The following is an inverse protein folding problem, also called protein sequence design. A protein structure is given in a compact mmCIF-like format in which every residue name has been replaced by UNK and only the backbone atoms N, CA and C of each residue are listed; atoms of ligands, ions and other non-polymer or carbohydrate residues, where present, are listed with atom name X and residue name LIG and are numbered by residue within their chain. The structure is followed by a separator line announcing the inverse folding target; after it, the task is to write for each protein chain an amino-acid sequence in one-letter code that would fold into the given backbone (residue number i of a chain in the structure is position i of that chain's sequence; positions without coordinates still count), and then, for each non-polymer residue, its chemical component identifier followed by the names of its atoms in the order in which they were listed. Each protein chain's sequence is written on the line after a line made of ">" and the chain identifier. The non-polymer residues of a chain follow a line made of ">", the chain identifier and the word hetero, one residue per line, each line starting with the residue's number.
data_IF_793363974354
#
_entry.id   IF_793363974354
#
_cell.length_a   1.000
_cell.length_b   1.000
_cell.length_c   1.000
_cell.angle_alpha   90.00
_cell.angle_beta   90.00
_cell.angle_gamma   90.00
#
_symmetry.space_group_name_H-M   'P 1'
#
loop_
_entity.id
_entity.type
_entity.pdbx_description
1 polymer ?
#
# COMPACT_ATOMS: atom_id res chain seq x y z
N UNK A 1 -43.76 -3.93 8.72
CA UNK A 1 -42.93 -4.15 7.66
C UNK A 1 -41.45 -4.71 8.49
N UNK A 2 -41.26 -5.52 8.68
CA UNK A 2 -39.63 -6.14 9.34
C UNK A 2 -38.99 -6.10 8.31
N UNK A 3 -37.72 -5.02 8.67
CA UNK A 3 -36.51 -4.29 8.11
C UNK A 3 -35.77 -5.57 8.40
N UNK A 4 -35.52 -6.61 6.97
CA UNK A 4 -34.52 -7.95 7.63
C UNK A 4 -33.42 -7.38 6.98
N UNK A 5 -33.18 -5.98 6.35
CA UNK A 5 -31.50 -5.89 5.78
C UNK A 5 -30.93 -4.77 7.05
N UNK A 6 -29.93 -4.59 7.30
CA UNK A 6 -29.43 -3.89 7.92
C UNK A 6 -27.32 -3.58 7.25
N UNK A 7 -26.95 -2.36 7.65
CA UNK A 7 -26.10 -1.89 7.05
C UNK A 7 -24.93 -1.65 7.54
N UNK A 8 -23.38 -2.08 7.83
CA UNK A 8 -22.50 -1.88 8.53
C UNK A 8 -21.51 -0.95 7.74
N UNK A 9 -20.92 0.23 7.88
CA UNK A 9 -19.70 1.15 7.70
C UNK A 9 -18.68 0.19 7.90
N UNK A 10 -18.04 0.00 7.11
CA UNK A 10 -16.71 -0.96 7.16
C UNK A 10 -15.52 -0.76 6.11
N UNK A 11 -14.45 -1.48 6.49
CA UNK A 11 -13.27 -1.15 5.89
C UNK A 11 -12.87 -2.09 5.26
N UNK A 12 -12.15 -2.55 3.87
CA UNK A 12 -11.16 -3.15 3.36
C UNK A 12 -9.83 -2.92 3.82
N UNK A 13 -8.42 -3.52 3.63
CA UNK A 13 -7.51 -3.46 3.56
C UNK A 13 -6.90 -4.68 3.43
N UNK A 14 -6.50 -5.88 1.82
CA UNK A 14 -6.00 -6.47 1.66
C UNK A 14 -5.35 -6.52 0.39
N UNK A 15 -4.04 -6.80 0.17
CA UNK A 15 -3.21 -6.77 -0.80
C UNK A 15 -3.08 -5.30 -1.43
N UNK A 16 -3.80 -4.89 -2.55
CA UNK A 16 -4.12 -3.96 -3.14
C UNK A 16 -5.39 -3.49 -2.98
N UNK A 17 -6.07 -4.45 -2.70
CA UNK A 17 -7.55 -3.40 -2.37
C UNK A 17 -7.85 -2.90 -1.20
N UNK A 18 -8.05 -1.81 -0.97
CA UNK A 18 -8.78 -0.96 -0.18
C UNK A 18 -9.98 -0.20 -0.32
N UNK A 19 -11.01 -0.33 0.91
CA UNK A 19 -11.95 0.33 0.35
C UNK A 19 -13.01 0.49 1.57
N UNK A 20 -13.75 2.06 1.56
CA UNK A 20 -14.64 2.02 3.01
C UNK A 20 -15.84 2.24 2.22
N UNK A 21 -16.35 0.96 2.76
CA UNK A 21 -17.43 0.46 1.77
C UNK A 21 -18.58 0.48 3.36
N UNK A 22 -20.17 0.13 2.61
CA UNK A 22 -21.13 -0.32 3.16
C UNK A 22 -21.25 -1.73 3.07
N UNK A 23 -21.35 -2.53 4.45
CA UNK A 23 -22.33 -3.77 3.94
C UNK A 23 -23.40 -4.89 3.97
N UNK A 24 -23.93 -4.94 3.58
CA UNK A 24 -25.44 -5.10 3.62
C UNK A 24 -25.49 -6.75 3.82
N UNK A 25 -26.26 -6.74 5.20
CA UNK A 25 -26.61 -8.06 6.38
C UNK A 25 -27.26 -8.20 6.26
N UNK A 26 -28.12 -9.38 5.39
CA UNK A 26 -29.71 -10.00 5.54
C UNK A 26 -29.55 -11.11 6.80
N UNK A 27 -30.52 -10.67 7.86
CA UNK A 27 -30.79 -11.87 8.95
C UNK A 27 -29.53 -12.68 9.64
N UNK A 28 -28.30 -11.28 10.00
CA UNK A 28 -27.29 -11.66 10.72
C UNK A 28 -25.86 -12.17 8.89
N UNK A 29 -26.23 -12.48 7.83
CA UNK A 29 -25.41 -12.73 6.69
C UNK A 29 -25.06 -11.77 5.88
N UNK A 30 -23.72 -10.88 5.88
CA UNK A 30 -23.26 -10.22 4.70
C UNK A 30 -23.26 -11.21 3.53
N UNK A 31 -23.92 -10.20 2.85
CA UNK A 31 -24.73 -10.63 1.33
C UNK A 31 -23.78 -9.77 -0.14
N UNK A 32 -23.60 -8.70 0.46
CA UNK A 32 -23.31 -7.33 -0.79
C UNK A 32 -22.03 -6.27 0.08
N UNK A 33 -21.41 -5.78 -0.69
CA UNK A 33 -20.57 -4.81 -0.79
C UNK A 33 -21.53 -3.55 -1.33
N UNK A 34 -21.49 -2.36 -1.06
CA UNK A 34 -22.32 -1.33 -1.42
C UNK A 34 -21.52 0.15 -1.20
N UNK A 35 -21.17 0.81 -1.61
CA UNK A 35 -20.74 2.24 -1.40
C UNK A 35 -21.14 3.02 -0.20
N UNK A 36 -19.82 3.52 0.19
CA UNK A 36 -20.23 4.33 1.48
C UNK A 36 -20.01 5.78 0.87
N UNK A 37 -21.25 6.32 0.70
CA UNK A 37 -21.07 7.93 0.42
C UNK A 37 -20.63 8.65 1.35
N UNK A 38 -20.14 8.77 2.28
CA UNK A 38 -19.47 8.89 3.21
C UNK A 38 -17.83 9.16 3.09
N UNK A 39 -17.41 8.37 2.76
CA UNK A 39 -16.07 8.25 2.29
C UNK A 39 -15.68 8.46 0.64
N UNK A 40 -14.34 9.24 0.56
CA UNK A 40 -13.45 9.49 -0.27
C UNK A 40 -14.16 8.46 -1.82
N UNK A 41 -14.44 9.01 -2.55
CA UNK A 41 -14.22 8.14 -4.22
C UNK A 41 -13.04 7.32 -4.70
N UNK A 42 -12.20 7.92 -4.02
CA UNK A 42 -10.67 7.02 -5.12
C UNK A 42 -10.76 5.71 -3.88
N UNK A 43 -11.50 6.16 -2.76
CA UNK A 43 -11.62 4.19 -1.64
C UNK A 43 -12.89 3.79 -1.96
N UNK A 44 -13.13 3.71 -3.35
CA UNK A 44 -14.14 2.77 -3.68
C UNK A 44 -13.66 1.70 -3.82
N UNK A 45 -15.31 0.76 -4.11
CA UNK A 45 -14.92 -1.25 -4.12
C UNK A 45 -14.77 -1.19 -5.90
N UNK A 46 -13.77 -1.69 -5.91
CA UNK A 46 -13.42 -2.36 -7.18
C UNK A 46 -13.95 -3.68 -7.42
N UNK A 47 -13.71 -4.44 -8.49
CA UNK A 47 -14.56 -6.07 -8.65
C UNK A 47 -13.61 -6.90 -7.65
N UNK A 48 -12.88 -6.76 -7.33
CA UNK A 48 -12.43 -7.76 -6.24
C UNK A 48 -12.89 -7.52 -4.65
N UNK A 49 -13.07 -6.17 -4.08
CA UNK A 49 -13.44 -6.03 -3.55
C UNK A 49 -15.13 -6.39 -2.80
N UNK A 50 -15.75 -6.17 -4.59
CA UNK A 50 -17.16 -6.90 -4.50
C UNK A 50 -17.48 -7.82 -4.15
N UNK A 51 -16.04 -8.86 -4.82
CA UNK A 51 -16.31 -10.80 -4.54
C UNK A 51 -15.70 -10.83 -3.50
N UNK A 52 -15.00 -9.97 -2.59
CA UNK A 52 -14.41 -10.35 -1.06
C UNK A 52 -15.50 -10.70 -0.40
N UNK A 53 -16.74 -10.38 -0.22
CA UNK A 53 -17.53 -11.51 0.80
C UNK A 53 -18.18 -13.00 0.47
N UNK A 54 -17.42 -13.23 -0.39
CA UNK A 54 -17.58 -14.58 -1.25
C UNK A 54 -16.12 -15.29 -0.55
N UNK A 55 -15.19 -14.76 0.23
CA UNK A 55 -14.37 -15.57 0.86
C UNK A 55 -14.47 -15.79 2.71
N UNK A 56 -15.72 -15.03 2.80
CA UNK A 56 -16.09 -15.27 4.28
C UNK A 56 -16.92 -16.29 4.30
N UNK A 57 -17.47 -17.43 3.30
CA UNK A 57 -18.01 -18.71 2.77
C UNK A 57 -17.20 -19.50 2.53
N UNK A 58 -16.03 -19.65 2.13
CA UNK A 58 -15.19 -20.64 1.43
C UNK A 58 -14.72 -21.49 2.59
N UNK A 59 -14.81 -22.64 2.18
CA UNK A 59 -14.92 -23.97 2.75
C UNK A 59 -13.78 -24.49 3.49
N UNK A 60 -12.73 -23.96 2.68
CA UNK A 60 -11.27 -24.39 2.44
C UNK A 60 -10.43 -23.36 3.91
N UNK A 61 -11.23 -22.20 4.68
CA UNK A 61 -10.92 -21.88 5.72
C UNK A 61 -10.47 -22.68 6.84
N UNK A 62 -9.37 -22.10 7.54
CA UNK A 62 -8.90 -22.73 8.66
C UNK A 62 -10.12 -22.64 9.88
N UNK A 63 -10.48 -23.67 10.15
CA UNK A 63 -10.97 -23.69 11.36
C UNK A 63 -10.63 -23.26 13.00
N UNK A 64 -9.90 -23.66 12.80
CA UNK A 64 -8.42 -23.74 13.96
C UNK A 64 -7.14 -23.70 14.34
N UNK A 65 -5.92 -23.35 15.01
CA UNK A 65 -4.74 -22.78 15.01
C UNK A 65 -4.06 -24.36 15.14
N UNK A 66 -3.28 -24.73 14.15
CA UNK A 66 -2.60 -25.66 13.71
C UNK A 66 -0.76 -25.80 14.34
N UNK A 67 0.21 -26.68 14.84
CA UNK A 67 1.18 -27.14 15.05
C UNK A 67 1.51 -28.13 14.21
N UNK A 68 2.71 -27.93 13.21
CA UNK A 68 2.87 -28.90 12.48
C UNK A 68 2.15 -29.75 11.70
N UNK A 69 0.73 -28.71 10.86
CA UNK A 69 0.09 -28.93 10.64
C UNK A 69 -1.16 -30.09 11.14
N UNK A 70 -1.53 -29.78 12.08
CA UNK A 70 -2.07 -30.99 13.08
C UNK A 70 -3.12 -29.78 13.55
N UNK A 71 -4.23 -29.98 14.05
CA UNK A 71 -4.78 -29.57 14.89
C UNK A 71 -4.59 -28.99 16.62
N UNK A 72 -4.60 -27.69 16.74
CA UNK A 72 -4.04 -27.64 18.35
C UNK A 72 -4.94 -26.24 19.08
N UNK A 73 -5.02 -26.21 20.68
CA UNK A 73 -5.86 -25.37 20.62
C UNK A 73 -5.37 -23.68 20.98
N UNK A 74 -6.01 -23.03 20.99
CA UNK A 74 -5.38 -21.99 21.39
C UNK A 74 -4.88 -21.63 22.77
N UNK A 75 -5.44 -21.96 24.07
CA UNK A 75 -3.86 -22.24 25.35
C UNK A 75 -3.17 -22.82 24.77
N UNK A 76 -2.76 -24.15 24.28
CA UNK A 76 -1.63 -24.98 23.73
C UNK A 76 -0.93 -23.46 22.65
N UNK A 77 -1.68 -23.09 21.49
CA UNK A 77 -0.82 -22.15 20.54
C UNK A 77 0.02 -21.14 21.37
N UNK A 78 -0.87 -20.05 22.69
CA UNK A 78 -0.60 -18.93 22.72
C UNK A 78 0.57 -19.05 23.96
N UNK A 79 0.41 -20.54 24.37
CA UNK A 79 1.74 -20.61 26.11
C UNK A 79 2.68 -21.34 24.84
N UNK A 80 2.72 -21.87 24.32
CA UNK A 80 4.29 -22.52 22.92
C UNK A 80 4.95 -20.85 22.63
N UNK A 81 3.69 -20.44 22.47
CA UNK A 81 4.62 -19.56 21.10
C UNK A 81 4.94 -18.27 21.86
N UNK A 82 4.56 -18.19 23.24
CA UNK A 82 4.22 -17.19 24.08
C UNK A 82 6.20 -17.14 24.68
N UNK A 83 6.05 -18.81 25.27
CA UNK A 83 7.56 -19.59 25.71
C UNK A 83 8.51 -19.50 24.72
N UNK A 84 8.34 -19.66 23.31
CA UNK A 84 9.32 -19.87 22.30
C UNK A 84 10.07 -18.77 22.75
N UNK A 85 9.00 -17.03 22.08
CA UNK A 85 9.20 -15.91 22.02
C UNK A 85 10.10 -15.40 23.38
N UNK A 86 10.11 -15.85 24.49
CA UNK A 86 10.26 -15.10 25.91
C UNK A 86 12.19 -16.20 25.86
N UNK A 87 12.35 -17.12 25.37
CA UNK A 87 13.36 -17.81 25.36
C UNK A 87 14.40 -17.32 24.14
N UNK A 88 13.85 -16.70 22.75
CA UNK A 88 14.43 -16.52 21.75
C UNK A 88 14.57 -14.97 21.99
N UNK A 89 14.14 -14.14 22.72
CA UNK A 89 14.37 -12.98 23.38
C UNK A 89 15.55 -12.88 24.09
N UNK A 90 15.75 -13.71 25.51
CA UNK A 90 16.70 -14.11 26.19
C UNK A 90 18.30 -14.18 25.72
N UNK A 91 18.02 -15.11 24.25
CA UNK A 91 18.95 -15.70 23.71
C UNK A 91 19.90 -14.52 22.51
N UNK A 92 18.83 -13.16 22.92
CA UNK A 92 19.62 -12.14 21.91
C UNK A 92 18.88 -12.40 20.13
N UNK A 93 17.94 -13.59 19.86
CA UNK A 93 17.96 -13.92 18.38
C UNK A 93 16.85 -13.00 18.08
N UNK A 94 17.53 -12.43 16.87
CA UNK A 94 16.29 -11.79 15.94
C UNK A 94 14.74 -12.38 15.81
N UNK A 95 13.58 -11.25 16.59
CA UNK A 95 12.38 -11.82 16.40
C UNK A 95 11.76 -10.78 15.31
N UNK A 96 11.31 -11.59 13.98
CA UNK A 96 11.02 -10.38 12.65
C UNK A 96 9.34 -10.66 13.08
N UNK A 97 8.53 -9.42 12.39
CA UNK A 97 7.34 -9.28 12.28
C UNK A 97 7.72 -8.72 10.95
N UNK A 98 6.95 -10.00 9.87
CA UNK A 98 6.62 -9.81 8.28
C UNK A 98 5.37 -9.60 8.50
N UNK A 99 4.82 -8.73 7.92
CA UNK A 99 3.72 -8.00 7.51
C UNK A 99 3.30 -7.85 6.21
N UNK A 100 2.20 -7.36 5.33
CA UNK A 100 1.75 -6.42 4.95
C UNK A 100 2.07 -5.28 5.70
N UNK A 101 1.38 -4.42 4.83
CA UNK A 101 1.31 -2.74 4.73
C UNK A 101 0.29 -2.80 5.09
N UNK A 102 -0.45 -2.37 6.54
CA UNK A 102 -1.90 -2.73 7.45
C UNK A 102 -2.21 -1.23 7.16
N UNK A 103 -1.53 -0.28 6.92
CA UNK A 103 -2.10 1.37 6.80
C UNK A 103 -3.07 1.79 8.12
N UNK A 104 -2.53 1.00 9.40
CA UNK A 104 -3.79 1.50 10.66
C UNK A 104 -2.65 1.93 11.88
N UNK A 105 -3.30 2.74 11.94
CA UNK A 105 -2.48 3.74 13.41
C UNK A 105 -2.19 2.83 14.60
N UNK A 106 -3.36 1.66 14.87
CA UNK A 106 -3.42 1.91 16.06
C UNK A 106 -2.68 -0.06 16.24
N UNK A 107 -2.39 -0.32 14.62
CA UNK A 107 -1.81 -1.62 14.37
C UNK A 107 -0.07 -1.23 14.70
N UNK A 108 -0.18 -0.12 13.68
CA UNK A 108 1.51 0.37 14.14
C UNK A 108 1.88 0.74 15.90
N UNK A 109 0.96 1.40 16.55
CA UNK A 109 1.60 1.31 18.03
C UNK A 109 1.07 0.15 18.40
N UNK A 110 0.52 -0.98 18.24
CA UNK A 110 0.83 -2.08 18.66
C UNK A 110 2.26 -2.71 18.46
N UNK A 111 2.77 -3.28 17.43
CA UNK A 111 4.00 -3.33 16.30
C UNK A 111 4.98 -2.41 17.42
N UNK A 112 4.92 -1.06 17.67
CA UNK A 112 6.00 -0.49 18.86
C UNK A 112 6.02 -1.13 19.76
N UNK A 113 4.61 -1.22 20.61
CA UNK A 113 4.96 -2.32 21.94
C UNK A 113 5.36 -3.48 21.98
N UNK A 114 5.30 -4.26 20.97
CA UNK A 114 6.04 -5.54 20.77
C UNK A 114 7.57 -5.08 20.70
N UNK A 115 7.66 -4.35 19.93
CA UNK A 115 9.33 -4.13 20.06
C UNK A 115 9.93 -3.61 21.33
N UNK A 116 9.14 -2.68 21.81
CA UNK A 116 9.27 -2.15 23.08
C UNK A 116 9.89 -3.49 24.16
N UNK A 117 8.41 -4.98 24.08
CA UNK A 117 8.99 -5.91 24.92
C UNK A 117 9.81 -6.64 24.88
N UNK A 118 10.54 -6.69 23.86
CA UNK A 118 11.45 -7.67 22.50
C UNK A 118 12.16 -6.89 21.84
N UNK A 119 13.37 -6.54 22.58
CA UNK A 119 14.56 -5.87 21.97
C UNK A 119 15.02 -6.23 21.12
N UNK A 120 14.60 -7.42 20.65
CA UNK A 120 15.46 -8.17 19.57
C UNK A 120 14.63 -7.99 18.36
N UNK A 121 13.73 -7.48 18.71
CA UNK A 121 11.83 -7.81 17.64
C UNK A 121 12.46 -6.53 16.79
N UNK A 122 12.21 -7.04 15.02
CA UNK A 122 11.98 -6.30 14.37
C UNK A 122 10.89 -6.41 13.46
N UNK A 123 10.21 -5.16 12.61
CA UNK A 123 8.73 -5.10 11.87
C UNK A 123 9.62 -5.13 10.49
N UNK A 124 9.33 -5.66 9.58
CA UNK A 124 9.50 -5.66 8.20
C UNK A 124 8.07 -5.57 7.66
N UNK A 125 8.19 -4.33 6.53
CA UNK A 125 6.51 -4.90 5.23
C UNK A 125 6.92 -5.61 4.34
N UNK A 126 6.41 -6.13 3.89
CA UNK A 126 6.57 -7.02 2.24
C UNK A 126 5.05 -6.96 1.51
N UNK A 127 5.71 -5.81 0.79
CA UNK A 127 4.00 -5.78 -0.34
C UNK A 127 4.62 -6.46 -1.41
N UNK A 128 3.60 -7.42 -2.03
CA UNK A 128 4.09 -8.16 -3.76
C UNK A 128 4.44 -7.59 -4.90
N UNK A 129 3.31 -6.07 -4.82
CA UNK A 129 3.50 -5.24 -5.86
C UNK A 129 4.13 -3.89 -4.65
N UNK A 130 4.98 -3.87 -4.34
CA UNK A 130 5.93 -2.77 -3.63
C UNK A 130 5.79 -1.22 -3.88
N UNK A 131 6.04 -1.13 -4.69
CA UNK A 131 6.27 0.81 -5.51
C UNK A 131 7.47 1.14 -4.36
N UNK A 132 8.23 0.21 -4.08
CA UNK A 132 9.54 0.84 -3.37
C UNK A 132 10.02 1.76 -3.50
N UNK A 133 10.26 2.03 -4.95
CA UNK A 133 11.43 2.81 -5.54
C UNK A 133 10.50 4.27 -5.53
N UNK A 134 9.30 4.15 -5.69
CA UNK A 134 8.66 5.72 -5.63
C UNK A 134 7.83 5.71 -4.20
N UNK A 135 7.90 4.95 -3.58
CA UNK A 135 8.41 5.20 -1.65
C UNK A 135 9.39 5.68 -1.56
N UNK A 136 10.51 5.33 -1.32
CA UNK A 136 11.97 5.93 -1.74
C UNK A 136 12.11 7.17 -2.14
N UNK A 137 11.51 7.56 -3.33
CA UNK A 137 11.67 8.89 -3.83
C UNK A 137 11.22 9.69 -3.29
N UNK A 138 10.00 9.21 -2.57
CA UNK A 138 8.80 10.61 -1.82
C UNK A 138 9.35 10.69 -1.08
N UNK A 139 9.82 9.27 0.19
CA UNK A 139 10.51 9.59 1.71
C UNK A 139 12.21 10.47 1.87
N UNK A 140 12.52 10.39 0.15
CA UNK A 140 13.70 11.24 -0.13
C UNK A 140 13.44 12.60 -0.05
N UNK A 141 12.36 13.02 -0.79
CA UNK A 141 11.73 14.20 -1.22
C UNK A 141 10.98 15.04 0.07
N UNK A 142 10.39 14.44 0.80
CA UNK A 142 9.57 14.83 1.66
C UNK A 142 9.38 14.67 2.83
N UNK A 143 9.98 13.39 3.18
CA UNK A 143 10.68 12.53 4.44
C UNK A 143 9.53 11.68 5.18
N UNK A 144 8.65 11.44 4.50
CA UNK A 144 7.59 10.56 4.91
C UNK A 144 7.21 9.64 3.92
N UNK A 145 7.53 8.12 4.52
CA UNK A 145 7.20 7.04 3.51
C UNK A 145 6.31 6.79 3.11
N UNK A 146 5.57 7.23 1.56
CA UNK A 146 4.44 7.02 1.44
C UNK A 146 4.77 7.60 -0.22
N UNK A 147 3.25 7.24 -0.96
CA UNK A 147 2.99 7.53 -2.07
C UNK A 147 2.52 9.32 -2.38
N UNK A 148 3.09 9.90 -3.64
CA UNK A 148 1.92 10.64 -3.81
C UNK A 148 0.61 10.96 -4.37
N UNK A 149 -0.31 11.68 -3.79
CA UNK A 149 -1.38 11.80 -4.47
C UNK A 149 -2.15 12.46 -5.28
N UNK A 150 -2.66 12.02 -6.47
CA UNK A 150 -2.82 13.12 -7.51
C UNK A 150 -4.68 13.14 -7.58
N UNK A 151 -5.31 14.23 -8.36
CA UNK A 151 -6.67 14.61 -8.63
C UNK A 151 -6.76 15.19 -10.07
N UNK A 152 -7.12 14.56 -10.76
CA UNK A 152 -7.53 14.57 -12.14
C UNK A 152 -8.50 15.40 -12.78
N UNK A 153 -9.32 15.78 -11.86
CA UNK A 153 -10.55 16.66 -12.25
C UNK A 153 -10.59 18.23 -12.48
N UNK A 154 -9.43 18.59 -12.37
CA UNK A 154 -9.37 19.70 -12.82
C UNK A 154 -8.35 20.10 -13.72
N UNK A 155 -7.28 18.60 -14.36
CA UNK A 155 -6.80 18.90 -15.31
C UNK A 155 -6.97 19.08 -16.91
N UNK A 156 -6.08 20.16 -17.18
CA UNK A 156 -5.97 20.63 -18.44
C UNK A 156 -5.07 19.15 -19.55
N UNK A 157 -4.11 19.06 -19.13
CA UNK A 157 -3.16 17.55 -19.57
C UNK A 157 -2.69 17.07 -18.55
N UNK A 158 -2.93 15.55 -19.22
CA UNK A 158 -2.60 14.25 -18.28
C UNK A 158 -1.22 13.93 -19.41
N UNK A 159 -0.08 13.67 -18.37
CA UNK A 159 1.12 13.38 -19.42
C UNK A 159 1.32 11.79 -18.48
N UNK A 160 1.25 10.87 -19.12
CA UNK A 160 1.64 9.12 -18.37
C UNK A 160 2.73 9.10 -18.89
N UNK A 161 3.54 8.62 -18.55
CA UNK A 161 5.21 7.49 -18.75
C UNK A 161 4.80 6.41 -18.14
N UNK A 162 4.49 5.09 -19.37
CA UNK A 162 4.62 4.38 -18.40
C UNK A 162 3.76 3.86 -17.20
N UNK A 163 2.67 5.08 -16.79
CA UNK A 163 2.02 4.67 -15.79
C UNK A 163 0.22 4.22 -16.17
N UNK A 164 0.08 2.80 -15.84
CA UNK A 164 -1.74 2.30 -15.99
C UNK A 164 -2.66 2.71 -14.72
N UNK A 165 -2.71 4.26 -14.32
CA UNK A 165 -3.21 5.27 -13.34
C UNK A 165 -4.97 4.63 -13.61
N UNK A 166 -5.50 4.19 -14.44
CA UNK A 166 -6.43 3.86 -14.16
C UNK A 166 -6.46 2.47 -14.19
N UNK A 167 -5.63 1.58 -13.78
CA UNK A 167 -5.52 0.25 -13.80
C UNK A 167 -5.15 0.35 -12.40
N UNK A 168 -4.36 -0.83 -12.23
CA UNK A 168 -3.76 -0.82 -10.53
C UNK A 168 -2.38 0.26 -9.71
N UNK A 169 -1.89 0.84 -11.01
CA UNK A 169 -0.68 1.73 -10.48
C UNK A 169 -1.36 2.45 -9.60
N UNK A 170 0.01 2.32 -8.53
CA UNK A 170 -0.12 2.77 -6.91
C UNK A 170 -1.06 2.62 -5.99
N UNK A 171 -2.37 1.75 -6.60
CA UNK A 171 -3.13 1.09 -5.98
C UNK A 171 -4.24 1.17 -6.54
N UNK A 172 -4.41 2.22 -7.61
CA UNK A 172 -5.61 2.66 -8.47
C UNK A 172 -6.12 3.60 -7.34
N UNK A 173 -7.99 3.73 -7.64
CA UNK A 173 -8.32 4.62 -7.36
C UNK A 173 -8.29 6.47 -8.39
N UNK A 174 -7.51 6.35 -9.05
CA UNK A 174 -7.58 7.81 -9.93
C UNK A 174 -9.01 8.00 -10.90
N UNK A 175 -9.40 6.83 -11.21
CA UNK A 175 -10.87 6.43 -12.23
C UNK A 175 -11.70 7.86 -12.06
N UNK A 176 -12.00 7.69 -11.04
CA UNK A 176 -13.20 8.75 -10.32
C UNK A 176 -12.50 10.41 -10.68
N UNK A 177 -11.57 10.75 -10.28
CA UNK A 177 -11.03 11.82 -10.74
C UNK A 177 -10.55 11.97 -11.71
N UNK A 178 -10.30 11.28 -13.20
CA UNK A 178 -10.08 11.41 -14.27
C UNK A 178 -11.42 11.11 -15.17
N UNK A 179 -12.09 10.61 -14.66
CA UNK A 179 -13.22 10.75 -14.97
C UNK A 179 -13.98 12.07 -14.99
N UNK A 180 -14.18 12.67 -14.12
CA UNK A 180 -14.39 13.95 -13.80
C UNK A 180 -14.36 14.97 -15.14
N UNK A 181 -13.17 14.68 -15.23
CA UNK A 181 -12.21 15.57 -15.92
C UNK A 181 -12.19 15.65 -17.60
N UNK A 182 -12.40 14.26 -17.91
CA UNK A 182 -13.17 13.66 -19.12
C UNK A 182 -14.19 14.18 -19.62
N UNK A 183 -15.44 14.52 -18.61
CA UNK A 183 -16.86 14.97 -19.13
C UNK A 183 -16.45 16.81 -19.49
N UNK A 184 -17.27 16.45 -20.96
CA UNK A 184 -16.92 17.57 -21.73
C UNK A 184 -18.26 18.74 -21.82
N UNK A 185 -18.37 19.17 -20.20
CA UNK A 185 -19.32 20.14 -19.66
C UNK A 185 -18.24 21.54 -20.31
N UNK A 186 -19.24 22.61 -20.69
CA UNK A 186 -18.86 23.53 -21.21
C UNK A 186 -17.97 23.78 -22.41
N UNK A 187 -17.66 22.09 -23.22
CA UNK A 187 -16.66 22.33 -23.81
C UNK A 187 -15.34 21.80 -23.79
N UNK A 188 -15.14 21.79 -22.41
CA UNK A 188 -13.73 21.62 -21.72
C UNK A 188 -14.03 20.38 -20.97
N UNK A 189 -12.39 19.44 -21.83
CA UNK A 189 -11.96 17.83 -21.28
C UNK A 189 -10.57 18.36 -20.95
N UNK A 190 -9.79 17.31 -20.37
CA UNK A 190 -8.91 17.42 -20.07
C UNK A 190 -8.22 16.46 -21.18
N UNK A 191 -6.75 16.44 -21.73
CA UNK A 191 -6.09 16.24 -22.54
C UNK A 191 -5.49 14.94 -21.96
N UNK A 192 -5.45 13.85 -22.47
CA UNK A 192 -4.49 12.42 -22.13
C UNK A 192 -3.40 12.12 -22.86
N UNK A 193 -1.68 12.60 -22.73
CA UNK A 193 -0.94 11.72 -23.76
C UNK A 193 -0.19 10.69 -22.69
N UNK A 194 -0.35 9.58 -23.61
CA UNK A 194 0.30 8.29 -22.54
C UNK A 194 1.30 7.34 -23.60
N UNK A 195 2.43 7.45 -23.02
CA UNK A 195 3.90 7.00 -22.99
C UNK A 195 3.95 5.65 -22.93
N UNK A 196 3.59 4.28 -23.92
CA UNK A 196 3.61 3.24 -22.90
C UNK A 196 4.28 1.77 -23.73
N UNK A 197 4.70 1.06 -22.92
CA UNK A 197 5.01 -0.29 -24.36
C UNK A 197 4.21 -1.29 -24.45
N UNK A 198 3.14 -1.43 -23.70
CA UNK A 198 1.67 -2.48 -23.57
C UNK A 198 0.65 -1.51 -23.92
N UNK A 199 -0.59 -1.59 -24.56
CA UNK A 199 -2.09 -1.15 -24.74
C UNK A 199 -2.28 -1.56 -22.70
N UNK A 200 -1.89 -0.65 -22.25
CA UNK A 200 -2.82 -0.43 -21.32
C UNK A 200 -4.17 0.08 -21.30
N UNK A 201 -5.26 -0.06 -19.84
CA UNK A 201 -6.28 0.07 -19.74
C UNK A 201 -6.51 2.21 -19.88
N UNK A 202 -5.53 2.82 -19.51
CA UNK A 202 -4.60 3.91 -19.66
C UNK A 202 -4.64 4.96 -20.90
N UNK A 203 -3.83 3.77 -21.62
CA UNK A 203 -3.32 3.85 -22.59
C UNK A 203 -4.60 3.57 -23.95
N UNK A 204 -5.58 2.87 -23.65
CA UNK A 204 -6.86 3.00 -23.98
C UNK A 204 -7.99 3.81 -24.52
N UNK A 205 -7.61 4.78 -23.58
CA UNK A 205 -8.65 6.30 -23.27
C UNK A 205 -7.77 7.22 -23.21
N UNK A 206 -6.60 7.46 -24.15
CA UNK A 206 -5.85 8.45 -24.00
C UNK A 206 -6.00 8.91 -25.55
N UNK A 207 -6.34 10.31 -25.85
CA UNK A 207 -6.22 11.07 -27.07
C UNK A 207 -5.08 10.72 -27.63
N UNK A 208 -3.89 10.57 -26.81
CA UNK A 208 -2.69 10.21 -27.36
C UNK A 208 -1.72 9.05 -27.41
N UNK A 209 -1.94 7.51 -27.69
CA UNK A 209 -1.14 7.30 -27.71
C UNK A 209 0.47 6.67 -28.11
N UNK A 210 1.55 6.91 -27.39
CA UNK A 210 2.48 6.54 -28.29
C UNK A 210 3.47 5.27 -27.80
N UNK A 211 3.25 4.29 -28.61
CA UNK A 211 4.19 2.99 -27.90
C UNK A 211 5.92 2.77 -28.04
N UNK A 212 6.20 2.23 -26.83
CA UNK A 212 7.68 2.74 -26.90
C UNK A 212 7.90 1.80 -25.92
N UNK A 213 9.55 1.56 -26.21
CA UNK A 213 10.69 0.59 -25.39
C UNK A 213 10.49 1.34 -23.99
N UNK A 214 10.74 0.72 -22.72
CA UNK A 214 11.22 1.50 -21.51
C UNK A 214 12.05 2.09 -21.38
N UNK A 215 13.31 2.28 -21.92
CA UNK A 215 14.08 2.65 -22.28
C UNK A 215 13.92 4.35 -23.48
N UNK A 216 13.38 4.42 -23.66
CA UNK A 216 12.96 5.32 -25.01
C UNK A 216 11.74 6.60 -23.80
N UNK A 217 11.10 5.88 -22.79
CA UNK A 217 10.19 6.26 -22.24
C UNK A 217 11.23 6.85 -20.79
N UNK A 218 12.03 6.52 -20.61
CA UNK A 218 13.25 7.04 -19.73
C UNK A 218 13.71 8.55 -20.37
N UNK A 219 14.29 8.16 -22.01
CA UNK A 219 14.66 9.26 -22.57
C UNK A 219 13.51 10.26 -22.60
N UNK A 220 12.38 10.13 -22.79
CA UNK A 220 11.42 11.13 -22.62
C UNK A 220 11.42 11.55 -21.75
N UNK A 221 10.67 11.07 -20.55
CA UNK A 221 11.45 11.96 -19.49
C UNK A 221 12.39 12.79 -18.86
N UNK A 222 13.40 12.48 -19.49
CA UNK A 222 14.73 13.09 -19.02
C UNK A 222 14.67 14.65 -19.80
N UNK A 223 13.99 14.37 -21.27
CA UNK A 223 14.02 15.54 -22.25
C UNK A 223 12.65 16.57 -21.83
N UNK A 224 11.93 16.17 -21.03
CA UNK A 224 11.01 16.77 -20.77
C UNK A 224 11.21 17.61 -19.21
N UNK A 225 12.27 16.91 -18.55
CA UNK A 225 13.06 17.60 -17.27
C UNK A 225 13.87 18.71 -17.90
N UNK A 226 14.84 18.44 -19.03
CA UNK A 226 15.61 19.34 -19.37
C UNK A 226 14.82 20.34 -20.15
N UNK A 227 13.86 20.25 -20.50
CA UNK A 227 13.11 21.46 -21.36
C UNK A 227 12.32 22.54 -20.33
N UNK A 228 12.58 22.06 -19.15
CA UNK A 228 12.23 22.65 -18.06
C UNK A 228 12.83 23.54 -17.08
N UNK A 229 13.98 22.90 -16.82
CA UNK A 229 15.25 23.15 -16.07
C UNK A 229 16.13 23.26 -16.62
N UNK A 230 16.49 23.41 -17.53
CA UNK A 230 17.48 23.94 -18.67
C UNK A 230 18.48 22.61 -19.08
N UNK A 231 19.10 22.48 -19.98
CA UNK A 231 19.81 21.42 -20.45
C UNK A 231 21.35 20.98 -19.56
N UNK A 232 21.87 21.79 -18.80
CA UNK A 232 22.99 21.55 -18.14
C UNK A 232 23.12 20.91 -17.03
N UNK A 233 21.87 20.75 -16.56
CA UNK A 233 21.84 19.26 -15.11
C UNK A 233 22.02 17.80 -15.81
N UNK A 234 22.16 17.93 -16.27
CA UNK A 234 21.80 16.30 -16.87
C UNK A 234 22.78 16.06 -17.97
N UNK A 235 23.92 15.75 -17.93
CA UNK A 235 24.94 15.29 -18.53
C UNK A 235 24.28 13.54 -18.89
N UNK A 236 23.82 13.48 -19.82
CA UNK A 236 23.71 11.87 -20.66
C UNK A 236 24.80 11.54 -21.45
N UNK A 237 25.27 10.45 -21.12
CA UNK A 237 26.24 9.56 -21.81
C UNK A 237 25.85 8.39 -22.10
N UNK A 238 24.57 8.19 -22.60
CA UNK A 238 23.58 7.80 -23.42
C UNK A 238 23.74 7.80 -25.36
N UNK A 239 24.62 6.79 -25.55
CA UNK A 239 24.75 7.01 -27.14
C UNK A 239 22.70 6.56 -27.74
N UNK A 240 22.04 6.51 -27.16
CA UNK A 240 20.69 6.55 -27.23
C UNK A 240 20.07 8.18 -27.74
N UNK A 241 19.02 7.86 -28.96
CA UNK A 241 18.54 9.06 -29.45
C UNK A 241 17.33 8.79 -30.34
N UNK A 242 16.31 9.34 -30.05
CA UNK A 242 15.42 9.51 -30.73
C UNK A 242 15.01 9.35 -31.98
N UNK A 243 14.05 8.63 -32.50
CA UNK A 243 13.61 8.58 -33.86
C UNK A 243 13.55 10.35 -34.57
N UNK A 244 13.48 10.67 -35.49
CA UNK A 244 12.77 11.94 -35.73
C UNK A 244 11.86 12.33 -35.53
N UNK A 245 10.64 11.27 -35.53
CA UNK A 245 9.28 10.85 -35.64
C UNK A 245 8.98 11.03 -34.12
N UNK A 246 10.00 10.39 -33.14
CA UNK A 246 9.29 9.90 -32.26
C UNK A 246 9.78 11.97 -31.42
N UNK A 247 10.71 12.51 -31.70
CA UNK A 247 11.47 13.59 -31.38
C UNK A 247 10.40 14.51 -31.26
N UNK A 248 9.69 14.98 -32.70
CA UNK A 248 8.51 15.55 -33.32
C UNK A 248 7.57 15.73 -32.26
N UNK A 249 7.48 14.02 -31.99
CA UNK A 249 6.16 14.18 -30.83
C UNK A 249 6.47 14.67 -29.36
N UNK A 250 7.47 14.69 -29.07
CA UNK A 250 8.11 14.71 -27.74
C UNK A 250 8.61 16.20 -27.68
N UNK A 251 8.81 17.28 -28.73
CA UNK A 251 8.83 18.46 -28.44
C UNK A 251 7.50 18.66 -28.99
N UNK A 252 6.39 18.43 -29.65
CA UNK A 252 4.97 18.86 -29.37
C UNK A 252 4.42 18.76 -28.38
N UNK A 253 4.49 17.52 -27.35
CA UNK A 253 4.25 17.06 -25.80
C UNK A 253 4.74 18.20 -24.88
N UNK A 254 5.90 18.57 -24.99
CA UNK A 254 6.77 19.89 -24.62
C UNK A 254 5.97 20.79 -24.80
N UNK A 255 5.62 21.78 -25.62
CA UNK A 255 4.83 22.45 -25.68
C UNK A 255 3.55 22.63 -25.22
N UNK A 256 2.93 21.60 -25.63
CA UNK A 256 1.43 21.59 -24.73
C UNK A 256 1.59 21.49 -23.26
N UNK A 257 2.65 21.01 -23.05
CA UNK A 257 3.14 20.84 -21.08
C UNK A 257 3.45 22.17 -20.85
N UNK A 258 4.16 23.43 -21.35
CA UNK A 258 4.03 24.75 -21.31
C UNK A 258 3.21 25.25 -21.54
N UNK A 259 2.47 25.16 -22.27
CA UNK A 259 1.23 25.68 -22.27
C UNK A 259 -0.08 25.58 -21.02
N UNK A 260 0.30 24.33 -20.90
CA UNK A 260 -1.13 23.80 -19.82
C UNK A 260 0.02 24.28 -18.65
N UNK A 261 0.58 24.90 -18.46
CA UNK A 261 1.26 24.85 -16.82
C UNK A 261 1.08 24.64 -15.71
N UNK A 262 0.31 24.89 -14.43
CA UNK A 262 -0.35 24.20 -13.84
C UNK A 262 -1.51 23.39 -13.85
N UNK A 263 -1.97 23.54 -14.95
CA UNK A 263 -3.09 22.54 -15.28
C UNK A 263 -2.65 21.17 -15.90
N UNK A 264 -1.41 20.89 -16.52
CA UNK A 264 -0.24 20.22 -16.17
C UNK A 264 -0.07 18.89 -15.11
N UNK A 265 -0.01 17.64 -15.42
CA UNK A 265 0.14 16.86 -14.56
C UNK A 265 1.37 15.82 -15.16
N UNK A 266 2.16 15.40 -14.59
CA UNK A 266 3.27 14.40 -15.05
C UNK A 266 3.40 13.37 -14.31
N UNK A 267 3.33 12.18 -15.07
CA UNK A 267 3.25 10.91 -13.85
C UNK A 267 3.98 9.56 -14.63
N UNK A 268 4.89 8.80 -13.88
CA UNK A 268 5.42 7.55 -14.30
C UNK A 268 5.40 6.21 -14.03
N UNK A 269 5.47 5.17 -14.45
CA UNK A 269 5.21 4.38 -13.99
C UNK A 269 6.92 3.08 -13.84
N UNK A 270 7.41 4.17 -14.62
CA UNK A 270 9.07 3.75 -14.39
C UNK A 270 9.46 3.49 -13.15
N UNK A 271 10.09 2.58 -12.40
CA UNK A 271 10.04 1.70 -11.02
C UNK A 271 11.78 2.38 -10.38
N UNK A 272 12.37 3.08 -11.56
CA UNK A 272 13.73 3.27 -11.12
C UNK A 272 13.62 4.99 -10.34
N UNK A 273 14.02 4.33 -8.92
CA UNK A 273 13.80 5.66 -7.82
C UNK A 273 14.33 7.51 -8.68
N UNK A 274 15.18 7.53 -9.41
CA UNK A 274 15.74 8.72 -10.14
C UNK A 274 14.12 9.09 -10.76
N UNK A 275 14.00 8.48 -11.47
CA UNK A 275 12.20 8.80 -12.60
C UNK A 275 11.51 8.95 -11.57
N UNK A 276 11.37 8.47 -10.88
CA UNK A 276 10.02 8.88 -10.03
C UNK A 276 10.22 10.32 -9.33
N UNK A 277 11.78 10.23 -8.48
CA UNK A 277 12.21 11.86 -8.34
C UNK A 277 12.11 12.94 -9.40
N UNK A 278 12.18 12.27 -10.81
CA UNK A 278 12.41 13.73 -11.72
C UNK A 278 10.54 14.05 -11.97
N UNK A 279 9.87 12.84 -11.74
CA UNK A 279 8.45 13.06 -12.18
C UNK A 279 7.93 13.98 -10.87
N UNK A 280 8.13 14.06 -9.84
CA UNK A 280 7.97 14.84 -8.91
C UNK A 280 8.59 16.40 -8.69
N UNK A 281 9.74 15.95 -9.64
CA UNK A 281 10.23 17.79 -9.27
C UNK A 281 9.56 18.45 -10.43
N UNK A 282 9.07 17.63 -11.35
CA UNK A 282 8.76 18.09 -12.27
C UNK A 282 6.88 19.22 -12.11
N UNK A 283 6.29 18.31 -11.05
CA UNK A 283 5.01 18.74 -10.93
C UNK A 283 5.14 19.79 -10.18
N UNK A 284 6.11 19.72 -9.08
CA UNK A 284 6.32 21.01 -8.27
C UNK A 284 6.86 21.86 -9.30
N UNK A 285 7.82 22.05 -10.05
CA UNK A 285 8.19 22.84 -10.85
C UNK A 285 7.11 24.13 -11.68
N UNK A 286 6.35 22.92 -12.39
CA UNK A 286 4.78 23.45 -13.04
C UNK A 286 3.78 24.37 -12.17
N UNK A 287 4.17 23.86 -10.60
CA UNK A 287 3.03 24.04 -9.83
C UNK A 287 1.29 23.24 -9.74
N UNK A 288 1.24 22.24 -10.51
CA UNK A 288 0.65 21.17 -10.78
C UNK A 288 -0.82 20.99 -10.00
N UNK A 289 -1.41 21.63 -10.03
CA UNK A 289 -2.44 21.19 -8.98
C UNK A 289 -3.10 19.80 -9.03
N UNK A 290 -2.79 19.22 -10.16
CA UNK A 290 -3.52 17.72 -9.66
C UNK A 290 -2.50 17.50 -8.79
N UNK A 291 -1.43 17.22 -8.89
CA UNK A 291 -0.50 17.04 -7.66
C UNK A 291 -0.58 17.41 -6.27
N UNK A 292 -0.81 16.59 -5.43
CA UNK A 292 -1.45 16.57 -3.65
C UNK A 292 -0.32 16.38 -3.21
N UNK A 293 0.90 16.32 -2.86
CA UNK A 293 1.88 15.89 -1.69
C UNK A 293 0.93 15.59 -0.22
N UNK A 294 0.45 16.76 0.23
CA UNK A 294 -0.42 16.62 1.65
C UNK A 294 -0.99 15.82 2.00
N UNK A 295 -1.62 15.33 0.58
CA UNK A 295 -2.66 14.16 0.93
C UNK A 295 -2.13 12.82 0.81
N UNK A 296 -0.83 12.00 1.61
CA UNK A 296 -0.21 11.05 0.69
C UNK A 296 -0.76 10.14 1.10
N UNK A 297 -0.88 8.97 0.14
CA UNK A 297 -1.24 7.76 0.00
C UNK A 297 -0.11 7.00 1.04
N UNK A 298 -0.51 5.91 2.06
CA UNK A 298 -0.11 5.33 2.80
C UNK A 298 -0.56 4.26 2.78
N UNK A 299 -1.08 3.43 1.76
CA UNK A 299 -1.56 2.15 1.41
C UNK A 299 -0.38 1.41 1.34
N UNK A 300 0.96 1.56 0.77
CA UNK A 300 2.45 0.80 0.58
C UNK A 300 3.73 1.68 1.79
N UNK A 301 3.95 0.97 2.41
CA UNK A 301 5.14 1.03 2.82
C UNK A 301 6.12 -0.36 2.95
N UNK A 302 6.70 -0.97 1.99
CA UNK A 302 7.16 -1.82 2.16
C UNK A 302 8.72 -1.29 1.29
N UNK A 303 9.84 -1.87 1.59
CA UNK A 303 11.20 -1.96 1.76
C UNK A 303 11.85 -2.65 1.15
N UNK A 304 12.29 -2.64 0.03
CA UNK A 304 13.09 -4.20 -0.60
C UNK A 304 14.32 -4.59 -0.24
N UNK A 305 14.85 -3.58 0.04
CA UNK A 305 16.02 -3.91 0.56
C UNK A 305 16.11 -4.71 2.20
N UNK A 306 14.96 -4.00 2.78
CA UNK A 306 14.73 -4.37 4.22
C UNK A 306 14.88 -5.85 4.24
N UNK A 307 13.66 -6.10 2.93
CA UNK A 307 13.29 -7.59 3.23
C UNK A 307 14.51 -8.71 2.50
N UNK A 308 15.44 -8.15 1.46
CA UNK A 308 16.59 -9.08 1.01
C UNK A 308 17.20 -8.97 2.16
N UNK A 309 17.80 -8.08 2.71
CA UNK A 309 18.44 -8.12 3.98
C UNK A 309 17.97 -8.91 5.26
N UNK A 310 16.75 -9.21 5.35
CA UNK A 310 16.04 -10.38 6.43
C UNK A 310 16.34 -11.45 5.87
N UNK A 311 15.67 -12.00 4.01
CA UNK A 311 16.99 -13.06 4.29
C UNK A 311 18.14 -13.72 3.92
N UNK A 312 19.19 -12.54 3.87
CA UNK A 312 20.40 -12.78 4.58
C UNK A 312 20.80 -12.98 6.02
N UNK A 313 20.32 -12.36 6.78
CA UNK A 313 20.40 -12.73 8.40
C UNK A 313 19.75 -14.25 8.70
N UNK A 314 18.36 -14.35 8.08
CA UNK A 314 18.00 -14.96 8.12
C UNK A 314 19.21 -16.98 7.43
N UNK A 315 19.35 -17.08 6.89
CA UNK A 315 20.77 -17.92 6.18
C UNK A 315 21.65 -18.16 6.93
N UNK A 316 21.85 -16.60 7.60
CA UNK A 316 23.46 -16.57 8.63
C UNK A 316 22.68 -17.11 10.00
N UNK A 317 21.85 -17.87 10.20
CA UNK A 317 21.15 -17.71 11.53
C UNK A 317 20.75 -16.89 12.58
N UNK A 318 20.87 -15.75 12.34
CA UNK A 318 20.59 -14.74 12.92
C UNK A 318 19.42 -14.13 13.86
N UNK A 319 18.58 -14.86 12.74
CA UNK A 319 17.01 -14.57 12.79
C UNK A 319 16.27 -15.82 13.57
N UNK A 320 15.92 -15.85 15.15
CA UNK A 320 15.28 -17.20 15.43
C UNK A 320 13.35 -17.21 14.95
N UNK A 321 13.00 -16.21 14.88
CA UNK A 321 11.79 -16.22 14.79
C UNK A 321 11.53 -15.24 13.52
N UNK A 322 10.30 -15.88 12.63
CA UNK A 322 10.01 -15.23 11.97
C UNK A 322 8.06 -14.96 12.08
N UNK A 323 7.47 -14.22 12.06
CA UNK A 323 5.71 -14.24 12.32
C UNK A 323 4.84 -13.49 11.17
N UNK A 324 4.31 -14.33 10.49
CA UNK A 324 3.89 -13.51 8.91
C UNK A 324 2.68 -13.00 9.27
N UNK A 325 2.05 -12.27 8.83
CA UNK A 325 0.87 -11.57 8.83
C UNK A 325 0.69 -10.97 7.19
N UNK A 326 -0.29 -11.43 6.95
CA UNK A 326 -1.24 -10.50 5.75
C UNK A 326 -0.36 -10.78 4.58
N UNK A 327 0.86 -12.07 4.25
CA UNK A 327 1.59 -12.11 3.29
C UNK A 327 1.75 -13.52 2.87
N UNK A 328 2.32 -14.00 1.39
CA UNK A 328 2.79 -15.23 1.39
C UNK A 328 3.75 -15.15 0.39
N UNK A 329 4.90 -15.47 1.03
CA UNK A 329 6.58 -15.39 0.52
C UNK A 329 6.63 -15.98 -0.50
N UNK A 330 6.10 -17.22 0.22
CA UNK A 330 6.78 -18.45 -0.82
C UNK A 330 5.79 -18.26 -2.45
N UNK A 331 5.03 -18.20 -2.22
CA UNK A 331 3.72 -17.52 -3.11
C UNK A 331 4.63 -16.91 -4.43
N UNK A 332 4.49 -15.64 -3.53
CA UNK A 332 4.72 -14.30 -4.28
C UNK A 332 6.07 -13.92 -4.88
N UNK A 333 7.18 -14.79 -4.51
CA UNK A 333 8.91 -14.43 -4.25
C UNK A 333 9.61 -14.79 -5.81
N UNK A 334 9.38 -14.28 -6.69
CA UNK A 334 10.19 -14.84 -7.71
C UNK A 334 11.14 -15.81 -7.57
N UNK A 335 12.13 -15.89 -6.40
CA UNK A 335 12.52 -16.71 -6.28
C UNK A 335 12.18 -17.18 -4.70
N UNK A 336 11.96 -18.08 -5.06
CA UNK A 336 11.46 -18.41 -3.24
C UNK A 336 11.93 -19.41 -2.74
N UNK A 337 12.51 -19.94 -3.55
CA UNK A 337 14.26 -21.01 -3.15
C UNK A 337 14.73 -20.88 -1.70
N UNK A 338 15.34 -19.31 -1.76
CA UNK A 338 16.25 -18.73 -1.03
C UNK A 338 15.51 -18.94 0.00
N UNK A 339 14.27 -17.79 0.46
CA UNK A 339 13.36 -17.76 0.90
C UNK A 339 12.90 -19.21 1.71
N UNK A 340 12.35 -20.36 1.17
CA UNK A 340 12.06 -21.15 1.60
C UNK A 340 13.12 -22.06 2.55
N UNK A 341 14.13 -22.32 2.00
CA UNK A 341 15.31 -23.16 2.57
C UNK A 341 15.45 -22.17 3.91
N UNK A 342 15.76 -20.81 3.82
CA UNK A 342 16.01 -19.88 5.14
C UNK A 342 14.93 -20.16 5.92
N UNK A 343 13.38 -20.42 5.92
CA UNK A 343 12.71 -19.88 6.61
C UNK A 343 12.20 -21.54 7.25
N UNK A 344 12.61 -22.58 7.05
CA UNK A 344 12.78 -24.02 6.94
C UNK A 344 13.75 -24.04 8.29
N UNK A 345 14.58 -23.33 8.30
CA UNK A 345 15.75 -23.27 9.30
C UNK A 345 15.31 -22.88 10.55
N UNK A 346 14.52 -21.52 10.82
CA UNK A 346 14.07 -21.24 11.88
C UNK A 346 13.39 -21.92 13.13
N UNK A 347 13.85 -21.53 14.50
CA UNK A 347 13.40 -21.97 15.39
C UNK A 347 11.95 -22.11 15.82
N UNK A 348 11.35 -21.16 15.71
CA UNK A 348 10.12 -20.52 15.55
C UNK A 348 9.71 -19.84 13.93
N UNK A 349 8.65 -20.41 13.41
CA UNK A 349 8.29 -19.85 12.08
C UNK A 349 6.33 -19.97 12.57
N UNK A 350 5.77 -18.53 12.79
CA UNK A 350 3.98 -18.84 12.56
C UNK A 350 3.58 -17.92 11.34
N UNK A 351 2.51 -18.24 11.07
CA UNK A 351 2.04 -18.16 10.44
C UNK A 351 0.31 -17.72 10.41
N UNK A 352 -0.06 -16.29 10.03
CA UNK A 352 -1.29 -15.66 10.29
C UNK A 352 -2.16 -15.96 8.96
N UNK A 353 -2.83 -17.02 8.82
CA UNK A 353 -3.82 -17.12 7.24
C UNK A 353 -5.09 -17.63 7.57
N UNK A 354 -5.54 -17.41 6.78
CA UNK A 354 -7.25 -17.68 6.62
C UNK A 354 -7.24 -19.57 5.93
N UNK A 355 -6.07 -19.61 5.16
CA UNK A 355 -6.22 -20.34 4.31
C UNK A 355 -4.68 -20.83 5.12
N UNK A 356 -4.87 -22.97 4.54
CA UNK A 356 -3.86 -23.69 4.65
C UNK A 356 -2.52 -23.41 3.28
N UNK A 357 -2.02 -21.96 3.07
CA UNK A 357 -1.36 -21.54 2.03
C UNK A 357 -0.06 -22.17 1.82
N UNK A 358 0.73 -21.77 0.69
CA UNK A 358 2.50 -22.40 0.33
C UNK A 358 3.04 -21.53 1.91
N UNK A 359 3.07 -20.25 2.52
CA UNK A 359 3.79 -20.11 3.79
C UNK A 359 3.08 -20.63 4.87
N UNK A 360 2.06 -20.68 4.87
CA UNK A 360 1.16 -21.63 6.47
C UNK A 360 1.41 -23.28 6.43
N UNK A 361 1.88 -23.75 5.46
CA UNK A 361 2.09 -25.39 5.05
C UNK A 361 3.49 -25.85 5.49
N UNK A 362 4.49 -24.31 5.40
CA UNK A 362 5.80 -24.47 5.75
C UNK A 362 6.11 -24.13 7.37
N UNK A 363 5.22 -23.45 7.98
CA UNK A 363 5.19 -22.73 9.04
C UNK A 363 4.93 -24.04 10.29
N UNK A 364 5.53 -23.92 11.50
CA UNK A 364 5.76 -24.94 12.41
C UNK A 364 4.34 -24.27 13.36
N UNK A 365 3.53 -23.03 13.13
CA UNK A 365 2.40 -22.40 13.89
C UNK A 365 1.60 -21.99 12.42
N UNK A 366 0.75 -22.39 12.78
CA UNK A 366 -0.76 -21.40 11.73
C UNK A 366 -1.76 -21.07 12.55
N UNK A 367 -2.00 -20.15 12.66
CA UNK A 367 -3.15 -19.09 13.67
C UNK A 367 -4.19 -18.83 12.64
N UNK A 368 -5.41 -19.70 12.60
CA UNK A 368 -6.46 -19.64 11.98
C UNK A 368 -6.94 -17.95 12.30
N UNK A 369 -6.76 -16.83 10.86
CA UNK A 369 -7.24 -15.58 11.40
C UNK A 369 -8.64 -15.99 10.88
N UNK A 370 -9.28 -14.63 11.43
CA UNK A 370 -10.42 -14.01 11.06
C UNK A 370 -10.42 -12.76 9.72
N UNK A 371 -11.10 -13.27 9.19
CA UNK A 371 -11.86 -12.59 7.74
C UNK A 371 -12.29 -11.16 8.42
N UNK A 372 -11.99 -10.13 7.06
CA UNK A 372 -12.19 -8.89 7.61
C UNK A 372 -13.03 -8.37 8.20
N UNK A 373 -14.27 -8.87 7.45
CA UNK A 373 -15.44 -9.21 8.28
C UNK A 373 -16.34 -9.68 9.29
N UNK A 374 -14.71 -10.13 10.36
CA UNK A 374 -14.88 -10.55 11.96
C UNK A 374 -14.00 -10.02 12.38
N UNK A 375 -13.91 -8.84 12.35
CA UNK A 375 -12.20 -8.20 12.76
C UNK A 375 -12.66 -6.90 13.06
N UNK A 376 -12.24 -5.92 14.25
CA UNK A 376 -12.34 -4.80 14.46
C UNK A 376 -10.63 -4.56 13.64
N UNK A 377 -10.80 -3.69 13.02
CA UNK A 377 -9.39 -2.44 12.51
C UNK A 377 -9.71 -1.08 12.36
N UNK A 378 -8.29 -0.59 12.22
CA UNK A 378 -8.59 1.32 11.83
C UNK A 378 -7.44 1.37 10.91
N UNK A 379 -7.84 2.14 9.95
CA UNK A 379 -6.96 2.87 8.52
C UNK A 379 -6.78 4.12 8.49
N UNK A 380 -5.68 4.71 8.16
CA UNK A 380 -5.37 5.44 7.26
C UNK A 380 -5.03 5.89 5.99
N UNK A 381 -5.79 5.29 5.30
CA UNK A 381 -4.88 5.34 3.59
C UNK A 381 -4.61 6.77 3.17
N UNK A 382 -4.95 6.98 2.89
CA UNK A 382 -4.83 8.98 2.88
C UNK A 382 -4.67 9.99 3.76
N UNK A 383 -3.17 10.37 3.91
CA UNK A 383 -2.90 11.24 5.43
C UNK A 383 -4.21 12.10 5.93
N UNK A 384 -4.81 12.02 6.92
CA UNK A 384 -5.82 12.27 7.65
C UNK A 384 -7.01 11.83 7.08
N UNK A 385 -7.07 11.00 6.87
CA UNK A 385 -8.29 10.86 6.11
C UNK A 385 -8.28 9.06 7.33
N UNK A 386 -8.77 8.80 7.69
CA UNK A 386 -8.69 7.73 9.13
C UNK A 386 -10.79 6.35 8.76
N UNK A 387 -10.42 5.72 8.72
CA UNK A 387 -11.37 4.64 8.88
C UNK A 387 -11.42 3.78 9.52
N UNK A 388 -12.69 3.28 9.90
CA UNK A 388 -12.55 1.89 10.87
C UNK A 388 -13.52 0.46 10.32
N UNK A 389 -12.78 -0.47 10.46
CA UNK A 389 -13.22 -1.74 10.47
C UNK A 389 -14.04 -2.20 11.78
N UNK A 390 -15.63 -2.16 11.13
CA UNK A 390 -16.20 -2.81 12.76
C UNK A 390 -16.80 -4.89 12.25
N UNK A 391 -16.30 -5.38 12.95
CA UNK A 391 -16.96 -6.69 12.56
C UNK A 391 -19.15 -6.69 12.24
N UNK A 392 -19.21 -7.32 11.14
CA UNK A 392 -20.37 -7.05 10.65
C UNK A 392 -21.21 -8.67 10.84
N UNK A 393 -20.19 -9.66 11.49
CA UNK A 393 -20.97 -10.97 11.80
C UNK A 393 -19.89 -11.19 12.88
N UNK A 394 -19.83 -12.53 13.71
CA UNK A 394 -19.14 -13.23 14.50
C UNK A 394 -18.30 -13.93 14.13
N UNK A 395 -17.26 -14.27 14.78
CA UNK A 395 -16.51 -15.45 13.52
C UNK A 395 -17.35 -16.80 13.57
N UNK A 396 -17.23 -17.31 12.43
CA UNK A 396 -17.64 -18.53 11.93
C UNK A 396 -16.96 -19.61 12.48
N UNK A 397 -15.61 -19.32 13.04
CA UNK A 397 -14.97 -20.42 12.81
C UNK A 397 -13.67 -20.35 14.31
N UNK A 398 -13.53 -21.09 14.88
CA UNK A 398 -12.94 -20.63 16.09
C UNK A 398 -11.08 -20.53 15.95
N UNK A 399 -11.02 -18.80 15.02
CA UNK A 399 -10.10 -17.86 14.83
C UNK A 399 -10.06 -17.05 15.50
N UNK A 400 -8.72 -16.52 15.30
CA UNK A 400 -8.39 -15.50 16.05
C UNK A 400 -7.03 -13.95 15.38
N UNK A 401 -7.86 -12.71 15.04
CA UNK A 401 -6.99 -11.74 14.45
C UNK A 401 -5.95 -11.71 14.82
N UNK A 402 -4.77 -11.15 14.48
CA UNK A 402 -3.38 -10.51 14.85
C UNK A 402 -3.18 -10.03 15.88
N UNK A 403 -3.81 -8.76 15.44
CA UNK A 403 -3.64 -7.77 17.07
C UNK A 403 -4.29 -8.48 18.09
N UNK A 404 -5.07 -9.03 18.02
CA UNK A 404 -5.11 -9.56 19.86
C UNK A 404 -4.06 -10.55 20.20
N UNK A 405 -3.54 -11.30 19.37
CA UNK A 405 -2.33 -12.05 19.80
C UNK A 405 -0.98 -11.51 19.92
N UNK A 406 -0.98 -10.23 19.09
CA UNK A 406 0.00 -9.26 19.20
C UNK A 406 -0.39 -8.60 20.32
N UNK A 407 -1.32 -8.54 21.49
CA UNK A 407 -1.74 -8.00 22.33
C UNK A 407 -1.57 -8.83 23.78
N UNK A 408 -1.43 -10.32 23.54
CA UNK A 408 -1.37 -11.12 24.17
C UNK A 408 0.27 -11.08 24.19
N UNK A 409 0.66 -11.48 23.51
CA UNK A 409 2.61 -11.36 23.50
C UNK A 409 3.19 -9.70 24.11
N UNK A 410 2.39 -8.90 23.82
CA UNK A 410 2.81 -8.17 24.31
C UNK A 410 2.70 -7.70 25.86
N UNK A 411 2.12 -8.56 26.58
CA UNK A 411 1.57 -8.47 27.66
C UNK A 411 0.41 -8.44 28.11
N UNK A 412 -0.65 -7.52 27.23
CA UNK A 412 -1.53 -6.68 27.39
C UNK A 412 -3.02 -8.00 27.76
N UNK A 413 -3.86 -7.51 28.75
CA UNK A 413 -4.84 -8.17 28.80
C UNK A 413 -6.42 -7.58 27.81
N UNK A 414 -6.33 -6.38 27.17
CA UNK A 414 -7.05 -5.75 26.78
C UNK A 414 -7.38 -6.36 25.72
N UNK A 415 -8.89 -6.25 25.01
CA UNK A 415 -9.39 -6.71 23.41
C UNK A 415 -8.46 -5.14 22.71
N UNK A 416 -7.92 -5.63 21.23
CA UNK A 416 -7.90 -4.63 20.60
C UNK A 416 -8.83 -3.85 20.27
N UNK A 417 -10.18 -4.31 20.31
CA UNK A 417 -11.17 -3.02 20.41
C UNK A 417 -11.14 -2.18 21.45
N UNK A 418 -10.73 -2.57 22.33
CA UNK A 418 -10.61 -1.37 23.38
C UNK A 418 -9.23 -0.81 23.42
N UNK A 419 -8.12 -1.62 23.04
CA UNK A 419 -6.49 -0.90 22.40
C UNK A 419 -6.83 0.18 21.35
N UNK A 420 -7.85 -0.35 20.52
CA UNK A 420 -8.04 1.13 19.25
C UNK A 420 -8.76 2.48 19.76
N UNK A 421 -9.84 1.77 19.95
CA UNK A 421 -10.90 3.00 20.83
C UNK A 421 -9.99 3.78 21.56
N UNK A 422 -9.07 3.32 22.73
CA UNK A 422 -8.26 4.29 23.70
C UNK A 422 -7.57 5.45 22.65
N UNK A 423 -6.39 4.16 21.62
CA UNK A 423 -5.58 5.15 20.67
C UNK A 423 -6.94 6.22 19.84
N UNK A 424 -7.47 6.23 19.48
CA UNK A 424 -8.35 6.75 18.59
C UNK A 424 -8.82 8.22 19.38
N UNK A 425 -9.16 7.84 20.79
CA UNK A 425 -9.33 8.98 21.59
C UNK A 425 -8.20 10.00 22.26
N UNK A 426 -7.20 9.19 22.13
CA UNK A 426 -5.77 10.29 22.59
C UNK A 426 -5.17 10.57 21.73
N UNK A 427 -5.65 10.02 20.28
CA UNK A 427 -4.42 10.52 19.15
C UNK A 427 -5.20 11.09 17.57
N UNK A 428 -6.22 10.84 17.82
CA UNK A 428 -7.38 10.85 16.16
C UNK A 428 -8.15 11.53 16.25
N UNK A 429 -9.20 11.23 17.18
CA UNK A 429 -10.98 11.95 17.34
C UNK A 429 -10.63 13.78 18.02
N UNK A 430 -9.79 14.04 18.11
CA UNK A 430 -9.36 14.87 18.75
C UNK A 430 -10.97 15.62 19.76
N UNK A 431 -11.91 16.69 19.02
CA UNK A 431 -13.12 16.82 19.47
C UNK A 431 -14.28 15.89 18.64
N UNK A 432 -13.34 14.98 17.74
CA UNK A 432 -14.30 13.84 17.21
C UNK A 432 -15.67 12.89 18.16
N UNK A 433 -16.57 12.37 17.40
CA UNK A 433 -17.32 11.16 18.81
C UNK A 433 -16.77 10.09 18.21
N UNK A 434 -16.33 8.99 18.73
CA UNK A 434 -16.52 7.50 18.08
C UNK A 434 -17.71 6.63 17.67
N UNK A 435 -18.43 7.14 18.37
CA UNK A 435 -19.82 6.25 17.84
C UNK A 435 -20.01 6.98 16.41
N UNK A 436 -19.94 8.32 15.93
CA UNK A 436 -20.50 8.99 14.61
C UNK A 436 -19.04 7.97 14.03
N UNK A 437 -17.82 8.25 14.27
CA UNK A 437 -17.19 8.10 13.11
C UNK A 437 -17.07 6.25 12.55
N UNK A 438 -17.45 5.13 13.90
CA UNK A 438 -18.39 4.13 13.83
C UNK A 438 -19.66 3.83 12.64
N UNK A 439 -20.37 5.21 12.89
CA UNK A 439 -21.68 4.53 12.45
C UNK A 439 -21.50 5.10 10.86
N UNK A 440 -20.56 6.35 10.58
CA UNK A 440 -20.27 6.91 9.41
C UNK A 440 -19.33 5.85 8.06
N UNK A 441 -18.28 4.87 9.65
CA UNK A 441 -17.16 4.50 9.14
C UNK A 441 -15.91 4.77 9.11
N UNK A 442 -15.97 6.25 8.62
CA UNK A 442 -14.99 7.52 8.18
C UNK A 442 -14.69 8.15 9.27
N UNK A 443 -13.50 9.04 9.25
CA UNK A 443 -13.45 10.45 10.03
C UNK A 443 -12.21 10.99 9.38
N UNK A 444 -12.54 12.37 8.95
CA UNK A 444 -11.34 13.46 8.12
C UNK A 444 -11.08 14.45 9.37
N UNK A 445 -9.58 14.53 8.91
CA UNK A 445 -9.09 15.50 10.05
C UNK A 445 -8.02 16.62 8.73
N UNK A 446 -7.85 17.38 9.20
CA UNK A 446 -6.47 18.33 8.71
C UNK A 446 -5.84 17.43 8.11
N UNK A 447 -5.21 17.26 7.14
CA UNK A 447 -3.42 16.58 6.87
C UNK A 447 -2.54 17.57 7.22
N UNK A 448 -1.16 16.82 8.05
CA UNK A 448 -0.21 18.05 8.16
C UNK A 448 0.04 18.39 6.99
N UNK A 449 0.60 19.75 6.77
CA UNK A 449 1.09 20.22 5.43
C UNK A 449 2.94 19.88 6.03
N UNK A 450 3.32 18.69 4.66
CA UNK A 450 4.59 18.57 4.59
C UNK A 450 5.59 19.55 3.99
N UNK A 451 6.83 19.94 4.24
CA UNK A 451 7.74 20.50 4.14
C UNK A 451 8.80 19.70 3.09
N UNK A 452 9.18 20.19 2.51
CA UNK A 452 10.31 19.61 1.72
C UNK A 452 11.69 19.11 2.55
N UNK A 453 12.08 17.84 2.50
CA UNK A 453 13.34 17.77 3.53
C UNK A 453 14.45 18.66 2.45
N UNK A 454 14.98 18.87 3.73
CA UNK A 454 16.45 19.94 3.28
C UNK A 454 17.23 19.32 2.09
N UNK A 455 17.34 20.72 1.34
CA UNK A 455 18.08 20.49 -0.28
C UNK A 455 19.52 20.32 -0.47
N UNK A 456 19.91 20.06 0.87
CA UNK A 456 21.14 19.69 0.79
C UNK A 456 21.57 17.96 0.16
N UNK A 457 20.23 16.95 0.69
CA UNK A 457 20.34 15.59 -0.08
C UNK A 457 19.82 15.27 -1.48
N UNK A 458 19.31 16.70 -2.15
CA UNK A 458 19.25 16.64 -3.29
C UNK A 458 20.48 16.77 -4.39
N UNK A 459 21.40 17.28 -3.95
CA UNK A 459 22.51 17.50 -4.82
C UNK A 459 22.95 15.76 -5.34
N UNK A 460 22.98 15.33 -4.69
CA UNK A 460 23.08 13.84 -4.67
C UNK A 460 22.55 12.91 -6.24
N UNK A 461 21.34 13.35 -6.05
CA UNK A 461 20.71 12.47 -7.08
C UNK A 461 20.93 12.58 -8.83
N UNK A 462 21.79 13.53 -8.42
CA UNK A 462 22.39 13.88 -10.09
C UNK A 462 23.62 13.29 -10.20
N UNK A 463 24.35 13.37 -9.36
CA UNK A 463 25.16 12.10 -9.70
C UNK A 463 24.85 10.78 -9.52
N UNK A 464 23.58 10.01 -9.34
CA UNK A 464 23.43 8.68 -9.25
C UNK A 464 22.38 8.52 -10.73
N UNK A 465 22.02 9.48 -11.64
CA UNK A 465 20.84 9.24 -12.78
C UNK A 465 22.75 9.33 -13.92
N UNK A 466 23.55 9.75 -13.55
CA UNK A 466 24.87 9.62 -14.51
C UNK A 466 25.51 8.04 -14.31
N UNK A 467 25.35 7.34 -12.80
CA UNK A 467 25.73 5.84 -12.70
C UNK A 467 24.52 5.05 -13.05
N UNK A 468 23.26 5.17 -13.53
CA UNK A 468 22.13 4.43 -13.79
C UNK A 468 22.31 4.19 -15.60
N UNK A 469 22.95 4.86 -16.20
CA UNK A 469 22.74 5.56 -17.40
C UNK A 469 23.95 4.92 -18.36
N UNK A 470 25.13 4.25 -18.06
CA UNK A 470 26.36 3.66 -18.51
C UNK A 470 25.66 2.13 -17.72
#
# INVERSE_FOLDING_TARGET
>A
MCIRDSFYATTIANGFDFANILIKNREGRPIKVEKNSLADDSMSANARVHASVLDLYDNTRLAQPMKDNLPISWFTFEYETLSELQRLSKEKKEIVLLTQTFASPSTKNLIEKFKDKYESASHITYDPISESEALDAFEQRYGIRGLANYDFSNTKLILSIGADFLGDWQGGGFDCSYTKGRIPDDGKMSRHIQFESNMTLSGANADLRVPLRINEQKLILIEIYKSLFGGNKLKLESNLQLSKKLQNIVDTTIKELKSAKAGAVVITGIQEKEYQLIALEINEKIKSIAFKPNETILTRSSKNKAFDDMIIRMNEGKVGAVITAGVNPVYSLADSKSFVKAFKNLELSICFSQKNDETASLSKYVAASNHYLESWCDYEFKSGEYSLAQPVIKTLFNTKQFQDLLLVWAGSKSSFHDFMKANWKKNILEKGSWNKSLHDGVFNRKSKNISKADSTKASSCFSLLNACLT
#
